data_IF_130674520539
#
_entry.id   IF_130674520539
#
_cell.length_a   1.000
_cell.length_b   1.000
_cell.length_c   1.000
_cell.angle_alpha   90.00
_cell.angle_beta   90.00
_cell.angle_gamma   90.00
#
_symmetry.space_group_name_H-M   'P 1'
#
loop_
_entity.id
_entity.type
_entity.pdbx_description
1 polymer ?
#
# COMPACT_ATOMS: atom_id res chain seq x y z
N UNK A 1 15.80 11.61 9.51
CA UNK A 1 14.94 11.26 9.24
C UNK A 1 14.10 10.28 8.44
N UNK A 2 12.98 9.38 8.89
CA UNK A 2 12.68 8.41 7.67
C UNK A 2 11.64 8.70 6.73
N UNK A 3 12.23 8.34 5.99
CA UNK A 3 11.36 8.34 5.01
C UNK A 3 10.28 6.93 3.81
N UNK A 4 9.22 7.59 3.49
CA UNK A 4 8.24 6.69 2.98
C UNK A 4 8.21 7.25 1.59
N UNK A 5 8.29 5.71 0.44
CA UNK A 5 7.66 5.83 -0.62
C UNK A 5 6.36 5.73 -0.97
N UNK A 6 5.32 6.96 -1.10
CA UNK A 6 3.40 6.57 -1.16
C UNK A 6 3.53 6.00 -2.75
N UNK A 7 3.20 4.93 -3.28
CA UNK A 7 3.21 4.28 -4.73
C UNK A 7 1.55 4.58 -5.03
N UNK A 8 1.06 5.48 -6.08
CA UNK A 8 -0.16 5.55 -6.10
C UNK A 8 -0.24 5.75 -7.70
N UNK A 9 -0.95 5.78 -8.33
CA UNK A 9 -1.56 6.57 -9.79
C UNK A 9 -2.94 7.37 -10.34
N UNK A 10 -3.25 7.29 -11.22
CA UNK A 10 -4.72 8.03 -11.32
C UNK A 10 -5.51 6.85 -10.81
N UNK A 11 -6.55 7.06 -10.70
CA UNK A 11 -7.79 6.16 -9.95
C UNK A 11 -7.59 5.60 -8.92
N UNK A 12 -5.90 5.85 -8.14
CA UNK A 12 -6.19 5.56 -6.50
C UNK A 12 -6.90 6.10 -5.71
N UNK A 13 -7.36 5.74 -4.60
CA UNK A 13 -8.19 5.80 -3.67
C UNK A 13 -7.60 6.95 -3.14
N UNK A 14 -7.92 8.51 -3.08
CA UNK A 14 -7.88 9.62 -2.17
C UNK A 14 -7.63 9.71 -0.96
N UNK A 15 -8.78 8.70 -0.67
CA UNK A 15 -8.50 8.79 1.11
C UNK A 15 -7.65 7.99 1.95
N UNK A 16 -7.05 6.56 0.95
CA UNK A 16 -6.13 5.90 1.47
C UNK A 16 -4.97 7.25 1.20
N UNK A 17 -4.39 7.81 0.17
CA UNK A 17 -3.43 8.44 -0.03
C UNK A 17 -3.25 9.75 0.75
N UNK A 18 -4.50 10.52 0.97
CA UNK A 18 -3.80 11.76 2.06
C UNK A 18 -4.16 11.58 3.17
N UNK A 19 -4.43 10.14 3.42
CA UNK A 19 -4.44 9.99 5.74
C UNK A 19 -3.05 9.54 5.52
N UNK A 20 -2.25 8.45 4.77
CA UNK A 20 -1.19 8.12 4.33
C UNK A 20 0.09 9.37 4.49
N UNK A 21 0.35 10.24 3.50
CA UNK A 21 0.60 11.14 3.71
C UNK A 21 0.49 11.86 5.26
N UNK A 22 -0.58 12.69 5.15
CA UNK A 22 -0.56 13.09 6.97
C UNK A 22 0.09 12.25 7.91
N UNK A 23 -0.68 11.01 7.84
CA UNK A 23 -0.32 10.40 9.00
C UNK A 23 1.47 10.17 9.38
N UNK A 24 1.95 9.61 8.26
CA UNK A 24 3.18 9.22 8.11
C UNK A 24 4.10 10.43 8.49
N UNK A 25 4.05 11.71 8.32
CA UNK A 25 3.85 13.41 8.25
C UNK A 25 4.03 13.49 10.23
N UNK A 26 3.00 13.07 10.64
CA UNK A 26 2.23 13.79 12.12
C UNK A 26 3.84 12.16 13.04
N UNK A 27 4.18 11.26 12.03
CA UNK A 27 5.39 10.44 12.76
C UNK A 27 6.49 10.84 12.49
N UNK A 28 6.82 12.39 12.34
CA UNK A 28 8.27 12.53 11.48
C UNK A 28 8.69 11.95 10.46
N UNK A 29 8.14 11.35 9.66
CA UNK A 29 9.01 10.72 8.27
C UNK A 29 8.21 11.66 7.27
N UNK A 30 9.09 11.79 5.94
CA UNK A 30 8.97 12.58 4.85
C UNK A 30 8.01 11.20 4.12
N UNK A 31 7.20 11.92 3.41
CA UNK A 31 6.31 10.93 2.35
C UNK A 31 6.57 11.36 1.50
N UNK A 32 6.84 10.50 0.40
CA UNK A 32 7.16 11.17 -0.96
C UNK A 32 6.28 10.10 -1.82
N UNK A 33 5.41 11.21 -2.80
CA UNK A 33 5.00 10.23 -3.91
C UNK A 33 5.36 9.96 -5.15
N UNK A 34 4.97 8.46 -5.78
CA UNK A 34 5.69 8.33 -6.69
C UNK A 34 4.64 7.50 -7.67
N UNK A 35 4.43 8.01 -8.84
CA UNK A 35 3.37 7.57 -9.78
C UNK A 35 3.95 6.94 -11.24
N UNK A 36 3.55 6.67 -12.13
CA UNK A 36 4.04 6.60 -13.56
C UNK A 36 4.67 7.50 -14.46
N UNK A 37 4.17 8.55 -13.94
CA UNK A 37 4.82 10.26 -14.58
C UNK A 37 4.68 11.08 -13.38
N UNK A 38 5.60 12.19 -13.09
CA UNK A 38 5.56 13.53 -12.14
C UNK A 38 4.54 14.25 -12.69
N UNK A 39 3.27 14.23 -12.28
CA UNK A 39 2.46 14.94 -12.24
C UNK A 39 0.93 14.93 -11.26
N UNK A 40 0.16 15.84 -11.58
CA UNK A 40 -0.89 16.02 -10.52
C UNK A 40 -1.61 15.09 -11.37
N UNK A 41 -2.45 13.92 -10.29
CA UNK A 41 -3.10 12.61 -10.44
C UNK A 41 -4.16 13.11 -10.23
N UNK A 42 -4.95 11.80 -10.81
CA UNK A 42 -6.93 12.24 -10.90
C UNK A 42 -6.93 10.82 -9.79
N UNK A 43 -7.21 11.20 -8.57
CA UNK A 43 -7.23 10.27 -7.34
C UNK A 43 -9.47 9.72 -7.85
N UNK A 44 -9.52 8.86 -7.07
CA UNK A 44 -10.86 8.65 -6.89
C UNK A 44 -11.52 8.32 -5.44
N UNK A 45 -13.04 8.27 -4.81
CA UNK A 45 -13.58 7.87 -3.83
C UNK A 45 -14.03 7.12 -3.71
N UNK A 46 -13.79 6.00 -2.94
CA UNK A 46 -14.37 4.51 -2.89
C UNK A 46 -15.66 4.77 -1.86
N UNK A 47 -16.82 4.67 -2.18
CA UNK A 47 -17.82 4.28 -0.81
C UNK A 47 -18.37 3.16 -0.60
N UNK A 48 -18.94 2.64 0.19
CA UNK A 48 -19.48 1.09 0.61
C UNK A 48 -21.33 1.91 0.69
N UNK A 49 -22.04 1.60 0.14
CA UNK A 49 -23.90 2.35 -0.03
C UNK A 49 -24.49 1.07 0.19
N UNK A 50 -25.38 0.90 1.30
CA UNK A 50 -26.11 -0.31 1.34
C UNK A 50 -26.88 -0.73 -0.11
N UNK A 51 -26.98 -1.83 -0.09
CA UNK A 51 -27.50 -2.63 -1.03
C UNK A 51 -26.91 -3.20 -2.45
N UNK A 52 -25.49 -2.43 -2.34
CA UNK A 52 -24.52 -2.87 -3.55
C UNK A 52 -23.60 -3.71 -2.71
N UNK A 53 -22.97 -4.73 -4.09
CA UNK A 53 -22.44 -5.94 -3.45
C UNK A 53 -21.24 -5.36 -4.19
N UNK A 54 -20.26 -4.19 -4.27
CA UNK A 54 -19.11 -4.03 -4.18
C UNK A 54 -19.06 -2.08 -3.71
N UNK A 55 -17.84 -1.52 -4.09
CA UNK A 55 -17.95 -0.07 -3.53
C UNK A 55 -18.67 0.64 -4.57
N UNK A 56 -19.12 1.81 -4.59
CA UNK A 56 -19.17 2.85 -5.83
C UNK A 56 -17.99 3.65 -5.77
N UNK A 57 -17.58 4.43 -7.22
CA UNK A 57 -16.93 4.69 -7.39
C UNK A 57 -17.15 6.69 -7.67
N UNK A 58 -15.90 7.47 -7.71
CA UNK A 58 -16.72 8.83 -7.80
C UNK A 58 -15.08 9.50 -7.76
N UNK A 59 -15.51 10.64 -8.08
CA UNK A 59 -14.38 12.03 -7.99
C UNK A 59 -13.79 12.09 -7.03
N UNK A 60 -12.45 11.84 -6.54
CA UNK A 60 -11.83 11.76 -5.55
C UNK A 60 -11.06 13.42 -5.67
N UNK A 61 -9.70 13.86 -4.79
CA UNK A 61 -9.07 14.71 -4.58
C UNK A 61 -7.98 14.17 -5.42
N UNK A 62 -7.34 15.88 -6.47
CA UNK A 62 -5.63 15.12 -6.97
C UNK A 62 -4.89 15.45 -5.85
N UNK A 63 -3.83 14.67 -6.25
CA UNK A 63 -2.69 15.03 -5.52
C UNK A 63 -1.43 15.18 -7.07
N UNK A 64 -0.41 15.55 -6.40
CA UNK A 64 0.60 15.92 -7.14
C UNK A 64 1.74 14.51 -6.99
N UNK A 65 2.24 14.26 -7.83
CA UNK A 65 3.02 13.52 -7.58
C UNK A 65 4.85 13.46 -7.51
N UNK A 66 5.72 13.52 -6.75
CA UNK A 66 7.04 14.16 -6.27
C UNK A 66 7.94 13.47 -7.46
N UNK A 67 7.72 12.50 -7.98
CA UNK A 67 9.00 11.46 -8.50
C UNK A 67 7.61 10.63 -9.78
N UNK A 68 8.33 10.69 -10.88
CA UNK A 68 7.95 9.28 -11.34
C UNK A 68 8.98 7.69 -11.52
N UNK A 69 8.03 6.79 -11.66
CA UNK A 69 9.09 5.62 -11.36
C UNK A 69 10.23 5.46 -11.62
N UNK A 70 10.76 6.06 -12.76
CA UNK A 70 12.01 5.53 -13.38
C UNK A 70 13.17 7.06 -12.51
N UNK A 71 12.20 7.38 -11.62
CA UNK A 71 13.52 8.17 -10.83
C UNK A 71 13.64 8.52 -9.15
N UNK A 72 13.04 6.80 -8.91
CA UNK A 72 12.95 6.42 -7.96
C UNK A 72 14.09 5.32 -7.39
N UNK A 73 15.04 5.69 -6.44
CA UNK A 73 15.91 5.19 -5.76
C UNK A 73 15.55 4.17 -4.60
N UNK A 74 15.60 2.97 -4.24
CA UNK A 74 15.30 2.70 -3.29
C UNK A 74 15.70 2.82 -2.32
N UNK A 75 17.20 2.86 -2.13
CA UNK A 75 18.27 3.17 -1.19
C UNK A 75 17.44 4.01 -0.57
N UNK A 76 16.96 5.54 -0.94
CA UNK A 76 16.61 6.64 -0.58
C UNK A 76 15.15 6.90 0.55
N UNK A 77 14.96 5.69 0.68
CA UNK A 77 13.72 5.22 0.97
C UNK A 77 13.57 4.32 2.12
N UNK A 78 13.09 4.06 3.84
CA UNK A 78 13.32 3.57 4.59
C UNK A 78 12.04 2.29 4.31
N UNK A 79 11.05 2.65 3.78
CA UNK A 79 9.54 1.73 3.29
C UNK A 79 9.27 2.29 2.08
N UNK A 80 8.58 1.73 1.91
CA UNK A 80 7.13 1.66 0.54
C UNK A 80 6.03 1.47 0.98
N UNK A 81 4.95 2.10 0.30
CA UNK A 81 3.75 1.92 0.91
C UNK A 81 3.38 1.97 -0.35
N UNK A 82 2.08 0.86 -0.58
CA UNK A 82 1.10 0.75 -2.33
C UNK A 82 0.10 0.97 -1.89
N UNK A 83 -0.40 2.01 -2.42
CA UNK A 83 -1.83 1.97 -2.13
C UNK A 83 -3.21 1.60 -2.99
N UNK A 84 -4.41 1.64 -2.83
CA UNK A 84 -5.32 0.55 -3.85
C UNK A 84 -6.06 1.98 -4.41
N UNK A 85 -7.62 1.77 -4.30
CA UNK A 85 -7.72 1.97 -5.38
C UNK A 85 -8.00 1.31 -6.92
N UNK A 86 -8.50 1.60 -7.98
CA UNK A 86 -7.85 0.95 -9.12
C UNK A 86 -7.09 1.22 -9.48
N UNK A 87 -5.91 2.15 -8.91
CA UNK A 87 -4.75 2.29 -10.19
C UNK A 87 -3.45 0.55 -9.94
N UNK A 88 -3.76 -0.41 -8.75
CA UNK A 88 -3.04 -1.68 -8.86
C UNK A 88 -3.41 -1.98 -10.11
N UNK A 89 -4.39 -2.22 -10.40
CA UNK A 89 -4.94 -2.71 -12.21
C UNK A 89 -4.11 -2.49 -13.00
N UNK A 90 -3.42 -1.39 -12.95
CA UNK A 90 -2.90 -0.90 -14.10
C UNK A 90 -1.04 -1.16 -13.69
N UNK A 91 -0.93 -0.61 -12.66
CA UNK A 91 0.51 -0.54 -11.89
C UNK A 91 1.32 -1.52 -11.93
N UNK A 92 0.39 -2.63 -11.51
CA UNK A 92 0.60 -4.77 -11.64
C UNK A 92 1.68 -5.01 -12.79
N UNK A 93 1.21 -3.86 -14.04
CA UNK A 93 1.93 -4.41 -15.20
C UNK A 93 3.00 -3.66 -15.84
N UNK A 94 3.50 -2.47 -14.62
CA UNK A 94 4.33 -1.61 -14.59
C UNK A 94 6.02 -2.21 -14.37
N UNK A 95 6.74 -2.60 -15.15
CA UNK A 95 8.15 -3.51 -15.09
C UNK A 95 9.02 -2.48 -14.01
N UNK A 96 9.12 -1.50 -14.16
CA UNK A 96 9.34 -0.21 -13.27
C UNK A 96 9.77 -0.49 -11.97
N UNK A 97 7.83 0.06 -11.48
CA UNK A 97 7.62 -0.28 -10.29
C UNK A 97 7.87 -1.73 -10.00
N UNK A 98 7.39 -2.63 -10.10
CA UNK A 98 7.59 -4.61 -10.03
C UNK A 98 9.21 -4.42 -9.47
N UNK A 99 10.02 -3.81 -10.14
CA UNK A 99 11.47 -4.00 -9.48
C UNK A 99 12.05 -3.07 -8.49
N UNK A 100 11.14 -1.51 -8.76
CA UNK A 100 11.34 -0.77 -6.88
C UNK A 100 10.94 -1.48 -6.14
N UNK A 101 9.65 -2.40 -5.66
CA UNK A 101 8.97 -3.17 -4.97
C UNK A 101 10.14 -4.34 -4.18
N UNK A 102 10.41 -5.06 -5.78
CA UNK A 102 11.61 -5.96 -5.20
C UNK A 102 12.78 -5.52 -4.72
N UNK A 103 13.46 -4.36 -4.82
CA UNK A 103 14.46 -3.70 -4.17
C UNK A 103 14.58 -3.81 -3.00
N UNK A 104 13.11 -3.05 -2.86
CA UNK A 104 12.69 -2.78 -1.24
C UNK A 104 12.98 -4.32 -0.44
N UNK A 105 11.97 -5.47 -1.02
CA UNK A 105 12.42 -6.77 -0.26
C UNK A 105 13.82 -7.20 -0.29
N UNK A 106 14.44 -7.70 -1.31
CA UNK A 106 15.52 -7.83 -1.22
C UNK A 106 16.78 -6.93 0.01
N UNK A 107 16.49 -5.65 0.27
CA UNK A 107 17.35 -4.85 0.79
C UNK A 107 16.68 -4.96 2.06
N UNK A 108 15.83 -5.68 2.45
CA UNK A 108 15.03 -5.64 3.91
C UNK A 108 14.11 -4.88 4.66
N UNK A 109 13.66 -4.12 3.76
CA UNK A 109 13.06 -2.70 3.87
C UNK A 109 11.91 -3.26 4.47
N UNK A 110 10.59 -2.34 5.07
CA UNK A 110 9.49 -2.51 5.15
C UNK A 110 8.44 -1.98 3.60
N UNK A 111 7.64 -2.93 3.42
CA UNK A 111 6.98 -3.04 2.82
C UNK A 111 4.98 -3.09 3.19
N UNK A 112 4.34 -1.73 2.57
CA UNK A 112 3.19 -1.71 3.37
C UNK A 112 2.06 -1.68 1.51
N UNK A 113 0.80 -2.30 1.82
CA UNK A 113 -0.01 -3.01 0.99
C UNK A 113 -1.46 -2.39 1.42
N UNK A 114 -2.25 -1.69 1.08
CA UNK A 114 -3.70 -1.77 1.35
C UNK A 114 -4.68 -1.64 0.18
N UNK A 115 -5.81 -2.34 0.56
CA UNK A 115 -6.70 -2.70 -0.51
C UNK A 115 -6.65 -3.28 -1.65
N UNK A 116 -6.39 -3.26 -2.86
CA UNK A 116 -5.98 -3.60 -4.14
C UNK A 116 -4.51 -3.25 -3.99
N UNK A 117 -3.68 -2.72 -3.61
CA UNK A 117 -2.71 -2.16 -3.61
C UNK A 117 -1.58 -3.87 -3.35
N UNK A 118 -2.40 -5.00 -3.15
CA UNK A 118 -1.66 -6.33 -2.65
C UNK A 118 -1.35 -7.00 -4.25
N UNK A 119 -2.23 -6.47 -5.19
CA UNK A 119 -2.06 -6.84 -6.60
C UNK A 119 -0.56 -6.39 -7.38
N UNK A 120 -0.42 -5.69 -6.88
CA UNK A 120 1.32 -5.44 -7.17
C UNK A 120 2.23 -6.27 -6.60
N UNK A 121 1.92 -6.45 -4.93
CA UNK A 121 3.21 -7.09 -4.26
C UNK A 121 3.18 -8.63 -5.47
N UNK A 122 1.62 -9.13 -5.35
CA UNK A 122 0.97 -10.32 -6.27
C UNK A 122 1.82 -10.81 -7.51
N UNK A 123 2.03 -9.14 -8.42
CA UNK A 123 3.05 -9.33 -9.91
C UNK A 123 4.26 -9.39 -9.50
N UNK A 124 4.89 -9.01 -8.32
CA UNK A 124 5.87 -8.53 -7.97
C UNK A 124 6.70 -10.06 -7.08
N UNK A 125 5.49 -10.54 -7.08
CA UNK A 125 5.98 -11.96 -6.85
C UNK A 125 6.45 -12.19 -4.85
N UNK A 126 6.36 -11.14 -4.64
CA UNK A 126 6.52 -11.17 -3.05
C UNK A 126 5.75 -11.81 -1.43
N UNK A 127 4.63 -12.67 -2.15
CA UNK A 127 3.84 -13.07 -1.08
C UNK A 127 2.76 -14.16 -1.33
N UNK A 128 4.11 -15.33 -1.64
CA UNK A 128 4.08 -16.84 -2.09
C UNK A 128 4.95 -16.90 -0.51
N UNK A 129 3.41 -17.91 -0.47
CA UNK A 129 3.70 -18.89 1.62
C UNK A 129 3.46 -17.37 2.24
N UNK A 130 2.95 -16.52 2.39
CA UNK A 130 2.90 -15.49 3.49
C UNK A 130 1.47 -15.16 3.71
N UNK A 131 1.22 -14.73 5.07
CA UNK A 131 -0.19 -14.76 5.40
C UNK A 131 -0.22 -12.64 5.10
N UNK A 132 -1.90 -12.57 4.20
CA UNK A 132 -2.02 -11.62 3.70
C UNK A 132 -3.37 -10.91 4.25
N UNK A 133 -3.82 -9.80 4.13
CA UNK A 133 -4.88 -9.36 3.74
C UNK A 133 -5.02 -8.13 2.66
N UNK A 134 -6.12 -8.62 2.48
CA UNK A 134 -6.60 -7.28 1.07
C UNK A 134 -8.10 -6.86 0.97
N UNK A 135 -8.93 -5.92 -0.17
CA UNK A 135 -9.95 -5.96 -0.25
C UNK A 135 -10.44 -7.66 -0.66
N UNK A 136 -11.66 -7.59 -0.25
CA UNK A 136 -12.12 -9.42 -0.32
C UNK A 136 -12.12 -9.43 -1.87
N UNK A 137 -12.82 -8.62 -2.77
CA UNK A 137 -12.48 -8.91 -4.16
C UNK A 137 -11.58 -9.10 -5.07
N UNK A 138 -10.31 -8.47 -4.28
CA UNK A 138 -9.09 -9.32 -4.62
C UNK A 138 -8.67 -10.44 -4.07
N UNK A 139 -8.84 -11.14 -3.37
CA UNK A 139 -8.65 -12.27 -2.40
C UNK A 139 -8.02 -13.35 -3.23
N UNK A 140 -8.86 -13.64 -4.91
CA UNK A 140 -8.45 -14.56 -5.62
C UNK A 140 -7.05 -14.56 -6.10
N UNK A 141 -6.59 -13.18 -6.35
CA UNK A 141 -5.53 -12.76 -7.05
C UNK A 141 -4.11 -13.19 -5.90
N UNK A 142 -4.70 -12.54 -4.77
CA UNK A 142 -3.53 -13.20 -3.53
C UNK A 142 -3.38 -14.44 -3.15
N UNK A 143 -4.39 -15.29 -3.37
CA UNK A 143 -4.42 -16.62 -3.34
C UNK A 143 -3.52 -17.33 -4.62
N UNK A 144 -4.00 -16.93 -5.66
CA UNK A 144 -3.45 -17.69 -7.20
C UNK A 144 -1.88 -17.21 -6.94
N UNK A 145 -1.43 -16.02 -6.15
CA UNK A 145 0.28 -15.58 -6.06
C UNK A 145 0.52 -16.64 -4.89
N UNK A 146 0.11 -17.14 -4.60
CA UNK A 146 0.52 -18.47 -3.65
C UNK A 146 0.40 -17.97 -2.44
N UNK A 147 -0.50 -16.93 -1.50
CA UNK A 147 -0.40 -16.14 -0.56
C UNK A 147 -1.69 -16.74 0.55
N UNK A 148 -1.49 -16.94 1.76
CA UNK A 148 -2.72 -17.43 2.51
C UNK A 148 -3.73 -16.21 3.32
N UNK A 149 -4.33 -16.19 2.54
CA UNK A 149 -5.37 -14.93 2.48
C UNK A 149 -6.22 -14.78 4.08
N UNK A 150 -6.31 -13.99 5.33
CA UNK A 150 -6.99 -13.94 6.62
C UNK A 150 -7.72 -12.51 6.45
N UNK A 151 -9.05 -12.88 7.39
CA UNK A 151 -9.71 -11.58 7.23
C UNK A 151 -9.40 -10.68 8.13
N UNK A 152 -8.41 -10.56 8.78
CA UNK A 152 -7.88 -9.58 9.72
C UNK A 152 -7.80 -8.45 9.35
N UNK A 153 -8.40 -6.79 10.22
CA UNK A 153 -7.90 -6.13 9.50
C UNK A 153 -6.63 -5.14 8.67
N UNK A 154 -5.61 -5.94 9.84
CA UNK A 154 -3.85 -5.79 9.51
C UNK A 154 -3.40 -6.93 9.37
N UNK A 155 -2.62 -7.10 8.94
CA UNK A 155 -1.98 -8.59 8.87
C UNK A 155 0.05 -8.12 8.41
N UNK A 156 0.51 -8.16 9.71
CA UNK A 156 2.02 -8.94 9.21
C UNK A 156 3.09 -10.09 8.94
N UNK A 157 3.20 -9.98 8.16
CA UNK A 157 4.11 -11.17 7.85
C UNK A 157 5.74 -10.73 7.54
N UNK A 158 6.79 -11.06 8.21
CA UNK A 158 8.16 -10.53 7.81
C UNK A 158 8.06 -9.33 8.17
N UNK A 159 8.80 -8.38 6.68
CA UNK A 159 8.74 -7.03 6.97
C UNK A 159 7.70 -6.37 5.56
N UNK A 160 6.39 -7.38 5.25
CA UNK A 160 5.32 -7.08 4.75
C UNK A 160 4.07 -6.84 5.72
N UNK A 161 3.37 -5.71 5.92
CA UNK A 161 2.38 -5.00 6.46
C UNK A 161 1.43 -5.20 5.29
N UNK A 162 0.12 -6.05 5.61
CA UNK A 162 -1.38 -5.31 4.50
C UNK A 162 -2.37 -5.30 5.60
N UNK A 163 -3.52 -4.93 4.83
CA UNK A 163 -4.64 -4.63 5.47
C UNK A 163 -5.72 -3.97 4.03
N UNK A 164 -6.96 -4.23 4.99
CA UNK A 164 -8.32 -4.55 4.08
C UNK A 164 -8.40 -3.47 3.06
N UNK A 165 -8.60 -2.21 3.36
CA UNK A 165 -9.76 -0.99 3.01
C UNK A 165 -9.01 0.02 3.28
N UNK A 166 -9.42 1.36 3.72
CA UNK A 166 -9.21 2.69 4.26
C UNK A 166 -10.01 1.85 5.54
N UNK A 167 -11.18 1.77 5.54
CA UNK A 167 -11.40 1.49 7.06
C UNK A 167 -10.54 0.58 7.86
N UNK A 168 -9.84 -0.17 7.50
CA UNK A 168 -8.76 -0.31 8.31
C UNK A 168 -7.60 0.62 8.50
N UNK A 169 -7.34 1.53 8.17
CA UNK A 169 -6.48 2.24 8.64
C UNK A 169 -6.29 2.27 9.95
N UNK A 170 -6.86 2.64 10.85
CA UNK A 170 -6.27 2.09 12.41
C UNK A 170 -5.72 1.39 13.17
N UNK A 171 -5.91 -0.03 12.52
CA UNK A 171 -5.39 -1.07 12.74
C UNK A 171 -3.98 -1.27 11.65
N UNK A 172 -4.42 -0.99 10.50
CA UNK A 172 -2.47 -0.64 9.64
C UNK A 172 -2.16 0.01 10.11
N UNK A 173 -1.96 1.63 10.35
CA UNK A 173 -1.06 2.38 10.88
C UNK A 173 -0.45 2.08 12.43
N UNK A 174 -1.25 1.39 13.00
CA UNK A 174 -0.70 1.38 14.19
C UNK A 174 -0.06 -0.01 14.46
N UNK A 175 0.07 -0.94 13.63
CA UNK A 175 0.41 -2.23 12.98
C UNK A 175 2.45 -1.80 12.71
N UNK A 176 2.03 -1.11 11.38
CA UNK A 176 3.32 -0.25 10.69
C UNK A 176 3.97 0.52 11.95
N UNK A 177 3.49 1.29 12.61
CA UNK A 177 4.29 2.22 13.48
C UNK A 177 4.93 1.21 14.84
N UNK A 178 4.46 0.15 15.27
CA UNK A 178 4.56 -0.57 16.00
C UNK A 178 5.96 -1.12 15.84
N UNK A 179 5.39 -1.71 14.92
CA UNK A 179 6.73 -2.65 14.06
C UNK A 179 8.04 -1.28 13.27
N UNK A 180 8.13 -0.64 12.85
CA UNK A 180 9.50 0.49 12.59
C UNK A 180 9.43 1.29 13.42
N UNK A 181 9.18 1.30 14.53
CA UNK A 181 9.40 2.05 15.55
C UNK A 181 10.29 1.01 16.34
N UNK A 182 10.39 -0.91 16.72
CA UNK A 182 11.48 -1.61 17.30
C UNK A 182 10.53 -1.79 18.48
N UNK A 183 9.25 -0.99 19.00
CA UNK A 183 8.46 -1.65 19.70
C UNK A 183 7.11 -2.68 19.30
N UNK A 184 8.40 -4.01 19.60
CA UNK A 184 7.36 -5.03 19.80
C UNK A 184 6.31 -4.75 21.02
N UNK A 185 5.26 -5.15 21.24
CA UNK A 185 4.42 -5.34 21.81
C UNK A 185 4.84 -7.01 22.61
N UNK A 186 5.13 -6.44 23.92
CA UNK A 186 5.13 -7.52 24.80
C UNK A 186 3.81 -7.08 25.52
N UNK A 187 3.10 -7.95 24.83
CA UNK A 187 1.65 -8.40 25.25
C UNK A 187 1.55 -9.64 25.47
N UNK A 188 2.20 -9.98 26.98
CA UNK A 188 0.74 -10.47 28.09
C UNK A 188 0.85 -11.81 28.01
N UNK A 189 1.14 -12.02 28.68
CA UNK A 189 1.35 -14.11 29.55
C UNK A 189 -0.44 -13.66 29.86
#
# INVERSE_FOLDING_TARGET
MARVLVITGDGGESYEALYAIHRFREEGWDAVVAAPTRRRLHLVMHDFKPGWDTYIEGEGYGLEADLAFDQVRAEDYDAALILGGRAPEYLRNNVCLLDIVRAFDRAGKWIFAICHGIQVLAAAGLISGRRVTCYEHVRLEAEQAGAMYVTDEAVCDGRIVTAQTWRSHPQFYREIFARVSGKSDVAGS
#
